data_IF_516711642651
#
_entry.id   IF_516711642651
#
_cell.length_a   1.000
_cell.length_b   1.000
_cell.length_c   1.000
_cell.angle_alpha   90.00
_cell.angle_beta   90.00
_cell.angle_gamma   90.00
#
_symmetry.space_group_name_H-M   'P 1'
#
loop_
_entity.id
_entity.type
_entity.pdbx_description
1 polymer ?
#
# COMPACT_ATOMS: atom_id res chain seq x y z
N UNK A 1 -8.63 20.28 -27.01
CA UNK A 1 -7.21 20.26 -25.80
C UNK A 1 -7.07 18.72 -25.06
N UNK A 2 -6.93 17.62 -25.22
CA UNK A 2 -7.65 16.64 -24.55
C UNK A 2 -6.04 16.23 -23.36
N UNK A 3 -6.45 16.65 -22.32
CA UNK A 3 -5.90 16.68 -21.44
C UNK A 3 -5.11 15.44 -20.50
N UNK A 4 -4.05 14.46 -20.76
CA UNK A 4 -3.75 13.62 -20.36
C UNK A 4 -4.00 13.19 -19.03
N UNK A 5 -4.89 12.31 -18.59
CA UNK A 5 -4.94 11.59 -17.20
C UNK A 5 -3.64 10.67 -17.27
N UNK A 6 -2.24 11.21 -16.26
CA UNK A 6 -1.47 10.13 -16.39
C UNK A 6 -1.96 9.68 -14.59
N UNK A 7 -2.54 9.00 -14.62
CA UNK A 7 -3.10 7.57 -13.99
C UNK A 7 -2.25 6.93 -13.00
N UNK A 8 -1.45 7.20 -11.95
CA UNK A 8 -0.57 6.33 -11.31
C UNK A 8 -1.24 5.07 -10.70
N UNK A 9 -0.77 3.99 -11.18
CA UNK A 9 -1.60 2.91 -10.92
C UNK A 9 -0.43 2.27 -9.67
N UNK A 10 -0.77 1.05 -8.29
CA UNK A 10 0.36 0.36 -7.60
C UNK A 10 -0.15 -1.08 -7.97
N UNK A 11 0.96 -1.75 -8.51
CA UNK A 11 0.46 -3.00 -8.71
C UNK A 11 1.07 -3.79 -7.25
N UNK A 12 0.99 -4.67 -6.40
CA UNK A 12 1.74 -5.13 -5.62
C UNK A 12 1.55 -6.98 -5.62
N UNK A 13 2.93 -7.69 -5.99
CA UNK A 13 3.08 -8.74 -6.17
C UNK A 13 4.50 -9.56 -5.08
N UNK A 14 3.46 -10.66 -4.78
CA UNK A 14 5.06 -11.35 -3.68
C UNK A 14 5.14 -12.68 -3.32
N UNK A 15 6.46 -13.24 -3.77
CA UNK A 15 7.17 -14.78 -3.80
C UNK A 15 7.28 -15.01 -2.78
N UNK A 16 7.67 -16.63 -2.75
CA UNK A 16 8.49 -17.34 -2.23
C UNK A 16 8.47 -18.73 -3.44
N UNK A 17 9.48 -18.66 -3.98
CA UNK A 17 9.98 -20.01 -4.41
C UNK A 17 9.66 -20.92 -5.25
N UNK A 18 8.92 -21.71 -6.47
CA UNK A 18 9.69 -21.87 -7.70
C UNK A 18 8.46 -22.66 -8.35
N UNK A 19 8.15 -21.95 -10.22
CA UNK A 19 7.96 -23.15 -10.91
C UNK A 19 7.71 -21.77 -11.83
N UNK A 20 7.60 -22.58 -13.41
CA UNK A 20 7.53 -21.95 -14.75
C UNK A 20 6.43 -21.01 -15.06
N UNK A 21 5.89 -21.23 -14.01
CA UNK A 21 4.41 -20.83 -14.09
C UNK A 21 4.50 -19.02 -13.58
N UNK A 22 5.28 -18.91 -12.74
CA UNK A 22 5.93 -17.56 -11.96
C UNK A 22 5.89 -16.10 -13.08
N UNK A 23 6.87 -16.82 -14.31
CA UNK A 23 7.10 -15.61 -14.90
C UNK A 23 5.95 -14.71 -15.69
N UNK A 24 4.22 -15.41 -15.72
CA UNK A 24 3.74 -14.82 -15.88
C UNK A 24 2.75 -13.38 -15.25
N UNK A 25 3.05 -13.90 -13.92
CA UNK A 25 2.90 -13.08 -12.65
C UNK A 25 3.45 -11.88 -12.61
N UNK A 26 4.98 -11.83 -12.50
CA UNK A 26 5.56 -10.48 -12.02
C UNK A 26 6.00 -9.68 -12.96
N UNK A 27 5.77 -8.73 -13.12
CA UNK A 27 6.62 -8.03 -14.08
C UNK A 27 8.58 -8.56 -13.89
N UNK A 28 8.94 -7.70 -14.80
CA UNK A 28 10.42 -8.36 -14.93
C UNK A 28 11.08 -7.86 -13.96
N UNK A 29 12.02 -8.58 -13.50
CA UNK A 29 12.95 -8.05 -11.80
C UNK A 29 14.93 -8.30 -12.32
N UNK A 30 15.06 -8.72 -11.12
CA UNK A 30 17.04 -8.73 -11.51
C UNK A 30 17.36 -7.94 -12.30
N UNK A 31 16.82 -7.00 -13.48
CA UNK A 31 17.62 -6.27 -14.10
C UNK A 31 18.06 -5.14 -13.46
N UNK A 32 17.67 -4.60 -12.70
CA UNK A 32 17.37 -3.39 -11.93
C UNK A 32 18.73 -2.97 -10.78
N UNK A 33 18.58 -2.37 -10.18
CA UNK A 33 19.16 -1.80 -8.99
C UNK A 33 19.04 -2.60 -8.09
N UNK A 34 20.27 -3.70 -7.56
CA UNK A 34 19.83 -5.18 -6.64
C UNK A 34 20.79 -5.01 -5.48
N UNK A 35 20.59 -5.00 -4.15
CA UNK A 35 21.29 -5.58 -3.20
C UNK A 35 21.15 -6.97 -2.46
N UNK A 36 22.04 -7.45 -2.37
CA UNK A 36 21.79 -8.40 -0.69
C UNK A 36 21.12 -8.20 -0.18
N UNK A 37 19.71 -9.56 0.86
CA UNK A 37 19.55 -9.24 2.15
C UNK A 37 20.63 -8.96 3.07
N UNK A 38 20.73 -8.14 3.86
CA UNK A 38 22.02 -8.22 4.62
C UNK A 38 21.22 -8.47 6.34
N UNK A 39 21.70 -9.83 6.86
CA UNK A 39 21.64 -9.84 8.19
C UNK A 39 22.74 -8.96 8.77
N UNK A 40 22.20 -8.23 10.32
CA UNK A 40 20.87 -7.66 10.58
C UNK A 40 20.64 -6.61 10.36
N UNK A 41 20.76 -5.95 9.46
CA UNK A 41 21.26 -4.36 8.65
C UNK A 41 19.97 -4.02 8.08
N UNK A 42 19.48 -3.14 8.70
CA UNK A 42 18.30 -2.36 8.07
C UNK A 42 18.71 -1.80 6.75
N UNK A 43 18.57 -1.97 5.71
CA UNK A 43 18.87 -0.90 4.03
C UNK A 43 17.92 -0.91 3.30
N UNK A 44 18.73 0.18 2.49
CA UNK A 44 17.68 0.72 1.49
C UNK A 44 17.73 1.55 0.36
N UNK A 45 17.72 0.89 -0.41
CA UNK A 45 17.91 1.82 -1.92
C UNK A 45 16.75 2.68 -2.17
N UNK A 46 17.46 3.82 -2.47
CA UNK A 46 17.25 5.14 -2.46
C UNK A 46 17.03 5.02 -4.36
N UNK A 47 15.36 4.91 -5.09
CA UNK A 47 15.42 5.87 -6.36
C UNK A 47 14.51 6.91 -6.46
N UNK A 48 15.50 7.65 -7.33
CA UNK A 48 14.97 8.81 -7.82
C UNK A 48 14.09 8.26 -8.98
N UNK A 49 12.72 9.31 -9.13
CA UNK A 49 11.76 8.57 -9.98
C UNK A 49 11.85 9.40 -10.89
N UNK A 50 12.22 9.04 -12.24
CA UNK A 50 12.08 9.37 -13.64
C UNK A 50 10.56 10.22 -14.15
N UNK A 51 9.53 10.40 -13.30
CA UNK A 51 8.53 10.46 -13.60
C UNK A 51 8.05 10.84 -12.41
N UNK A 52 7.16 11.83 -11.76
CA UNK A 52 6.62 11.93 -10.73
C UNK A 52 5.64 10.84 -10.39
N UNK A 53 5.85 10.88 -9.17
CA UNK A 53 4.27 9.76 -8.81
C UNK A 53 3.29 10.05 -7.75
N UNK A 54 2.43 10.35 -8.10
CA UNK A 54 1.24 10.32 -7.30
C UNK A 54 0.58 9.61 -6.56
N UNK A 55 0.72 9.73 -5.03
CA UNK A 55 0.03 8.58 -4.51
C UNK A 55 -0.93 9.67 -3.22
N UNK A 56 -2.15 8.78 -3.49
CA UNK A 56 -3.45 9.75 -2.26
C UNK A 56 -3.22 11.24 -2.55
N UNK A 57 -3.22 11.99 -3.82
CA UNK A 57 -3.12 13.68 -3.98
C UNK A 57 -1.93 14.00 -3.47
N UNK A 58 -0.86 13.73 -3.42
CA UNK A 58 0.76 13.81 -3.16
C UNK A 58 1.45 13.59 -4.28
N UNK A 59 2.78 14.18 -4.43
CA UNK A 59 3.32 13.80 -4.95
C UNK A 59 4.58 13.76 -5.32
N UNK A 60 5.64 12.31 -5.23
CA UNK A 60 6.59 12.40 -4.91
C UNK A 60 7.72 12.39 -6.00
N UNK A 61 9.18 12.75 -6.21
CA UNK A 61 9.79 12.60 -7.08
C UNK A 61 10.73 11.29 -6.62
N UNK A 62 10.65 10.71 -5.46
CA UNK A 62 11.64 9.87 -4.91
C UNK A 62 10.86 8.30 -4.02
N UNK A 63 11.59 7.60 -4.15
CA UNK A 63 11.35 6.45 -3.12
C UNK A 63 12.30 5.60 -2.62
N UNK A 64 12.28 5.48 -1.02
CA UNK A 64 13.03 3.93 -0.54
C UNK A 64 12.35 2.81 -0.31
N UNK A 65 13.25 1.69 -1.16
CA UNK A 65 12.98 0.22 -0.99
C UNK A 65 13.84 0.07 -0.27
N UNK A 66 13.06 -0.02 1.27
CA UNK A 66 13.26 -1.47 2.46
C UNK A 66 13.03 -2.88 2.16
N UNK A 67 14.68 -3.49 2.12
CA UNK A 67 14.68 -4.44 2.56
C UNK A 67 13.77 -5.60 2.83
N UNK A 68 13.15 -5.15 4.03
CA UNK A 68 11.94 -5.52 4.68
C UNK A 68 10.90 -5.91 3.86
N UNK A 69 10.80 -4.51 2.76
CA UNK A 69 9.30 -5.58 1.65
C UNK A 69 8.25 -4.11 2.05
N UNK A 70 9.13 -2.82 2.38
CA UNK A 70 8.17 -1.79 2.51
C UNK A 70 8.38 -0.82 1.62
N UNK A 71 8.03 0.13 1.16
CA UNK A 71 8.11 1.28 0.40
C UNK A 71 7.81 2.40 1.17
N UNK A 72 8.62 3.74 1.24
CA UNK A 72 8.46 4.88 1.99
C UNK A 72 9.07 6.09 1.01
N UNK A 73 7.96 7.54 0.80
CA UNK A 73 8.73 8.49 -0.14
C UNK A 73 9.30 9.64 0.64
N UNK A 74 9.41 10.01 1.81
CA UNK A 74 10.00 10.73 2.42
C UNK A 74 11.41 10.20 2.73
N UNK A 75 11.34 9.27 3.87
CA UNK A 75 12.72 8.95 4.35
C UNK A 75 13.02 7.66 4.78
N UNK A 76 13.90 7.15 4.90
CA UNK A 76 13.74 6.08 5.13
C UNK A 76 13.33 5.71 6.44
N UNK A 77 12.97 4.22 6.83
CA UNK A 77 11.98 4.11 7.40
C UNK A 77 12.82 2.54 8.32
N UNK A 78 14.07 2.84 9.17
CA UNK A 78 14.56 1.55 10.26
C UNK A 78 13.26 1.21 11.39
N UNK A 79 12.51 0.37 10.80
CA UNK A 79 11.15 -0.67 11.37
C UNK A 79 11.83 -1.94 11.54
N UNK A 80 11.78 -2.81 12.42
CA UNK A 80 12.65 -4.02 12.41
C UNK A 80 11.27 -4.92 12.43
N UNK A 81 10.02 -4.69 12.33
CA UNK A 81 8.79 -5.61 12.06
C UNK A 81 7.61 -4.92 11.68
N UNK A 82 6.76 -5.57 10.98
CA UNK A 82 5.46 -5.31 10.27
C UNK A 82 4.13 -4.94 11.51
N UNK A 83 4.00 -3.71 10.85
CA UNK A 83 2.76 -2.70 12.32
C UNK A 83 1.22 -2.78 11.00
N UNK A 84 0.56 -3.20 11.81
CA UNK A 84 -0.92 -3.44 11.69
C UNK A 84 -1.04 -1.77 10.83
N UNK A 85 -2.26 -2.01 9.75
CA UNK A 85 -2.66 -0.59 9.41
C UNK A 85 -4.02 -0.47 9.58
N UNK A 86 -4.41 0.99 10.18
CA UNK A 86 -3.49 2.14 9.58
C UNK A 86 -2.79 2.21 10.91
N UNK A 87 -1.15 2.78 10.16
CA UNK A 87 -0.07 2.56 11.64
C UNK A 87 -0.62 4.15 12.35
N UNK A 88 -1.65 4.95 12.08
CA UNK A 88 -1.55 6.34 11.90
C UNK A 88 -0.46 7.45 12.16
N UNK A 89 0.67 6.55 11.77
CA UNK A 89 1.87 7.26 11.68
C UNK A 89 2.03 8.85 10.66
N UNK A 90 3.46 8.94 10.48
CA UNK A 90 3.99 9.91 9.55
C UNK A 90 4.31 10.22 8.33
N UNK A 91 4.20 8.78 7.87
CA UNK A 91 4.45 8.57 6.67
C UNK A 91 3.35 7.83 5.37
N UNK A 92 3.65 8.00 4.50
CA UNK A 92 2.95 7.12 3.66
C UNK A 92 3.63 6.04 2.99
N UNK A 93 2.56 4.69 2.87
CA UNK A 93 2.98 3.30 3.01
C UNK A 93 2.64 2.85 1.56
N UNK A 94 3.76 2.02 1.39
CA UNK A 94 2.98 0.88 0.24
C UNK A 94 3.97 -0.28 0.83
N UNK A 95 3.08 -1.67 1.55
CA UNK A 95 3.97 -2.68 1.31
C UNK A 95 3.17 -3.68 0.80
N UNK A 96 3.99 -4.29 -0.19
CA UNK A 96 3.26 -5.26 -0.78
C UNK A 96 3.79 -6.54 0.09
N UNK A 97 4.73 -6.85 0.64
CA UNK A 97 5.11 -7.68 2.08
C UNK A 97 5.67 -7.22 2.84
N UNK A 98 5.38 -6.80 3.84
CA UNK A 98 6.23 -6.05 4.92
C UNK A 98 6.65 -7.06 5.74
N UNK A 99 7.94 -7.79 6.02
CA UNK A 99 7.96 -8.57 7.42
C UNK A 99 9.80 -8.50 7.28
N UNK A 100 10.09 -9.25 8.42
CA UNK A 100 11.21 -9.91 8.99
C UNK A 100 12.42 -10.23 8.04
N UNK A 101 12.52 -9.58 6.85
CA UNK A 101 12.82 -10.54 5.48
C UNK A 101 14.64 -10.93 5.47
N UNK A 102 15.46 -9.50 6.02
CA UNK A 102 16.69 -9.66 6.45
C UNK A 102 17.03 -10.67 7.87
N UNK A 103 16.57 -10.94 8.68
CA UNK A 103 16.28 -12.24 9.80
C UNK A 103 16.84 -13.09 9.23
N UNK A 104 16.47 -13.98 7.96
CA UNK A 104 16.89 -14.90 7.39
C UNK A 104 18.45 -14.89 6.13
N UNK A 105 18.23 -13.91 6.13
CA UNK A 105 20.17 -13.48 5.47
C UNK A 105 20.15 -14.23 3.97
N UNK A 106 18.78 -14.46 3.58
CA UNK A 106 19.16 -15.00 2.21
C UNK A 106 17.90 -14.13 0.79
N UNK A 107 18.42 -13.73 0.15
CA UNK A 107 17.48 -13.27 -1.38
C UNK A 107 18.38 -11.64 -1.30
N UNK A 108 17.36 -11.66 -2.27
CA UNK A 108 17.69 -10.12 -3.19
C UNK A 108 16.64 -9.00 -2.84
N UNK A 109 16.92 -8.16 -3.10
CA UNK A 109 15.81 -6.86 -3.30
C UNK A 109 16.41 -5.88 -3.97
N UNK A 110 15.42 -5.35 -5.01
CA UNK A 110 15.97 -4.99 -6.04
C UNK A 110 14.65 -3.53 -6.30
N UNK A 111 15.02 -2.65 -7.34
CA UNK A 111 14.03 -1.74 -8.34
C UNK A 111 14.66 -1.47 -9.79
N UNK A 112 14.04 -1.56 -10.60
CA UNK A 112 13.95 -1.01 -11.86
C UNK A 112 12.54 -0.06 -12.06
N UNK A 113 12.77 0.71 -13.16
CA UNK A 113 11.96 1.89 -13.91
C UNK A 113 12.09 1.33 -15.26
N UNK A 114 10.68 1.60 -16.02
CA UNK A 114 10.99 1.51 -17.64
C UNK A 114 10.35 2.82 -17.86
N UNK A 115 10.21 2.82 -18.55
CA UNK A 115 9.97 4.63 -19.78
C UNK A 115 9.47 4.10 -21.08
N UNK A 116 10.18 3.25 -21.53
CA UNK A 116 9.79 2.34 -22.83
C UNK A 116 9.28 0.78 -22.71
N UNK A 117 9.32 0.16 -23.62
CA UNK A 117 9.79 -1.47 -23.72
C UNK A 117 8.77 -1.99 -23.58
N UNK A 118 8.58 -3.33 -23.78
CA UNK A 118 7.17 -4.40 -23.52
C UNK A 118 6.34 -4.12 -22.04
N UNK A 119 7.45 -3.87 -21.15
CA UNK A 119 6.38 -3.70 -19.80
C UNK A 119 5.57 -2.66 -19.74
N UNK A 120 6.00 -1.49 -20.81
CA UNK A 120 4.60 -0.52 -20.46
C UNK A 120 3.75 -1.15 -21.24
N UNK A 121 3.55 -1.93 -22.63
CA UNK A 121 2.63 -2.82 -23.04
C UNK A 121 2.00 -3.40 -22.46
N UNK A 122 2.21 -4.06 -21.47
CA UNK A 122 2.26 -5.29 -20.41
C UNK A 122 1.71 -4.65 -18.94
N UNK A 123 1.46 -3.50 -19.17
CA UNK A 123 1.02 -2.51 -17.84
C UNK A 123 -0.39 -2.12 -17.97
N UNK A 124 -0.10 -1.14 -19.46
CA UNK A 124 -0.98 -0.68 -20.51
C UNK A 124 -2.55 -1.82 -20.13
N UNK A 125 -2.12 -3.36 -20.62
CA UNK A 125 -3.15 -4.45 -20.81
C UNK A 125 -3.43 -4.37 -19.67
N UNK A 126 -2.66 -4.98 -18.35
CA UNK A 126 -2.72 -5.55 -17.03
C UNK A 126 -4.27 -4.21 -16.62
N UNK A 127 -3.82 -3.29 -16.68
CA UNK A 127 -4.27 -1.90 -16.08
C UNK A 127 -5.12 -2.22 -16.66
N UNK A 128 -5.54 -2.12 -18.16
CA UNK A 128 -7.37 -1.87 -18.37
C UNK A 128 -8.26 -2.73 -18.02
N UNK A 129 -7.46 -4.03 -18.04
CA UNK A 129 -8.08 -5.36 -17.75
C UNK A 129 -9.10 -5.27 -16.58
N UNK A 130 -8.34 -4.90 -15.55
CA UNK A 130 -8.72 -4.97 -14.02
C UNK A 130 -9.35 -3.38 -13.69
N UNK A 131 -9.10 -2.55 -14.59
CA UNK A 131 -9.96 -1.21 -14.38
C UNK A 131 -10.77 -0.80 -15.57
N UNK A 132 -11.45 -1.48 -16.11
CA UNK A 132 -12.28 -1.05 -17.91
C UNK A 132 -12.55 0.42 -17.50
N UNK A 133 -12.77 1.04 -18.80
CA UNK A 133 -13.25 1.88 -19.52
C UNK A 133 -12.45 3.32 -18.70
N UNK A 134 -11.16 2.76 -18.10
CA UNK A 134 -10.41 4.17 -17.63
C UNK A 134 -9.10 4.85 -19.09
N UNK A 135 -9.13 3.89 -20.35
CA UNK A 135 -8.26 4.65 -20.96
C UNK A 135 -6.61 4.87 -20.68
N UNK A 136 -6.60 3.68 -19.87
CA UNK A 136 -4.85 4.00 -19.53
C UNK A 136 -4.07 3.47 -20.28
N UNK A 137 -2.73 4.29 -20.20
CA UNK A 137 -1.58 3.87 -21.22
C UNK A 137 -0.25 4.44 -19.81
N UNK A 138 -0.06 3.07 -19.78
CA UNK A 138 1.65 3.54 -19.51
C UNK A 138 2.45 4.43 -19.82
N UNK A 139 3.05 4.94 -19.49
CA UNK A 139 4.04 6.11 -19.75
C UNK A 139 5.30 5.69 -18.92
N UNK A 140 4.96 5.02 -18.12
CA UNK A 140 6.38 5.02 -17.30
C UNK A 140 5.75 3.86 -16.21
N UNK A 141 6.62 3.18 -15.27
CA UNK A 141 6.41 1.89 -14.52
C UNK A 141 7.55 2.19 -13.61
N UNK A 142 7.43 1.36 -12.61
CA UNK A 142 8.76 1.42 -11.12
C UNK A 142 8.13 -0.33 -10.68
N UNK A 143 9.06 -0.79 -10.57
CA UNK A 143 9.11 -2.47 -10.24
C UNK A 143 10.09 -2.65 -9.16
N UNK A 144 9.60 -2.59 -8.14
CA UNK A 144 10.33 -3.47 -6.67
C UNK A 144 10.15 -4.78 -6.31
N UNK A 145 11.10 -5.69 -6.09
CA UNK A 145 11.15 -7.24 -6.13
C UNK A 145 11.97 -7.26 -4.84
N UNK A 146 11.42 -8.06 -4.21
CA UNK A 146 11.93 -8.96 -3.07
C UNK A 146 12.13 -10.47 -3.44
N UNK A 147 12.75 -10.79 -3.70
CA UNK A 147 13.42 -12.15 -3.40
C UNK A 147 13.74 -12.93 -3.01
N UNK A 148 13.28 -13.51 -2.10
CA UNK A 148 13.65 -14.09 -0.70
C UNK A 148 12.50 -15.73 0.13
N UNK A 149 12.94 -16.09 1.13
CA UNK A 149 12.30 -17.02 1.33
C UNK A 149 12.00 -16.43 2.72
N UNK A 150 10.51 -16.38 3.11
CA UNK A 150 10.42 -15.79 4.99
C UNK A 150 9.57 -16.69 5.51
N UNK A 151 9.71 -17.51 6.93
CA UNK A 151 8.64 -17.32 7.75
C UNK A 151 7.83 -16.90 8.66
N UNK A 152 8.29 -15.62 8.53
CA UNK A 152 7.80 -14.54 9.71
C UNK A 152 6.88 -14.12 9.38
N UNK A 153 5.76 -13.21 10.54
CA UNK A 153 4.90 -12.90 10.61
C UNK A 153 5.35 -11.24 9.10
N UNK A 154 4.03 -11.04 8.78
CA UNK A 154 4.01 -10.93 7.35
C UNK A 154 2.80 -9.29 7.71
N UNK A 155 2.84 -8.08 7.00
CA UNK A 155 1.63 -7.44 7.08
C UNK A 155 1.96 -6.82 5.00
N UNK A 156 0.75 -6.85 4.69
CA UNK A 156 0.57 -6.26 2.99
C UNK A 156 -0.53 -5.25 2.67
N UNK A 157 -0.32 -4.24 2.01
CA UNK A 157 -1.58 -3.24 1.30
C UNK A 157 -0.43 -1.91 1.67
N UNK A 158 -1.16 -1.14 2.03
CA UNK A 158 -1.07 0.72 1.99
C UNK A 158 -1.59 1.34 3.34
N UNK A 159 -1.08 2.41 3.53
CA UNK A 159 -1.49 3.51 4.33
C UNK A 159 -0.86 4.56 4.33
N UNK A 160 -2.11 5.74 4.49
CA UNK A 160 -1.76 7.14 4.52
C UNK A 160 -1.43 7.96 5.31
N UNK A 161 -0.42 9.11 5.28
CA UNK A 161 -0.28 10.05 6.50
C UNK A 161 -1.32 10.73 5.88
N UNK A 162 -2.29 10.83 7.48
CA UNK A 162 -3.01 12.19 7.64
C UNK A 162 -4.21 12.00 7.22
N UNK A 163 -4.48 10.56 6.30
CA UNK A 163 -5.77 10.41 6.05
C UNK A 163 -6.24 8.92 6.73
N UNK A 164 -7.51 9.04 5.96
CA UNK A 164 -8.00 7.22 6.18
C UNK A 164 -8.20 6.36 5.27
N UNK A 165 -7.66 6.57 4.10
CA UNK A 165 -7.25 5.90 2.90
C UNK A 165 -5.79 5.07 3.68
N UNK A 166 -6.15 3.61 4.18
CA UNK A 166 -5.77 2.59 3.79
C UNK A 166 -6.17 1.49 3.73
N UNK A 167 -5.09 -0.19 3.05
CA UNK A 167 -6.14 -0.73 2.89
C UNK A 167 -4.92 -2.38 3.86
N UNK A 168 -5.69 -3.37 4.09
CA UNK A 168 -4.69 -4.40 4.35
C UNK A 168 -5.79 -5.24 3.83
N UNK A 169 -4.70 -6.24 3.03
CA UNK A 169 -4.79 -7.39 2.76
C UNK A 169 -5.30 -7.96 3.60
N UNK A 170 -6.14 -9.56 3.80
CA UNK A 170 -7.01 -9.82 4.01
C UNK A 170 -6.22 -11.28 4.80
N UNK A 171 -6.17 -11.53 5.62
CA UNK A 171 -5.13 -12.48 6.29
C UNK A 171 -3.82 -12.07 6.17
N UNK A 172 -3.12 -10.96 5.87
CA UNK A 172 -1.83 -10.81 5.59
C UNK A 172 -1.73 -10.06 7.21
N UNK A 173 -2.00 -9.63 8.18
CA UNK A 173 -1.79 -9.46 9.15
C UNK A 173 -2.02 -9.81 10.65
N UNK A 174 -2.68 -11.08 10.37
CA UNK A 174 -3.42 -12.45 11.59
C UNK A 174 -2.27 -13.30 12.05
N UNK A 175 -1.06 -12.72 11.77
CA UNK A 175 0.64 -13.47 12.41
C UNK A 175 0.89 -14.83 11.75
N UNK A 176 0.28 -14.95 11.11
CA UNK A 176 0.54 -16.64 10.12
C UNK A 176 1.79 -15.88 9.02
N UNK A 177 1.94 -17.07 8.62
CA UNK A 177 3.19 -16.77 7.83
C UNK A 177 2.60 -16.76 5.97
N UNK A 178 3.26 -16.19 4.96
CA UNK A 178 3.05 -15.69 3.94
C UNK A 178 1.85 -16.79 2.91
N UNK A 179 1.60 -17.87 3.23
CA UNK A 179 0.40 -18.17 1.72
C UNK A 179 -0.95 -17.49 1.12
N UNK A 180 -1.26 -16.61 2.10
CA UNK A 180 -2.78 -16.19 1.36
C UNK A 180 -1.92 -15.22 0.48
N UNK A 181 -1.31 -14.91 0.22
CA UNK A 181 -0.78 -13.38 -0.97
C UNK A 181 -0.59 -14.24 -1.97
N UNK A 182 -0.17 -15.74 -1.99
CA UNK A 182 -0.11 -16.08 -3.29
C UNK A 182 -1.11 -16.36 -4.12
N UNK A 183 -2.27 -16.62 -3.04
CA UNK A 183 -3.74 -17.29 -3.85
C UNK A 183 -4.95 -16.48 -3.67
N UNK A 184 -4.58 -14.95 -2.88
CA UNK A 184 -5.70 -14.13 -2.68
C UNK A 184 -5.21 -13.24 -3.74
N UNK A 185 -6.65 -12.43 -3.75
CA UNK A 185 -6.86 -11.69 -5.58
C UNK A 185 -8.06 -10.24 -5.05
N UNK A 186 -7.97 -9.16 -5.49
CA UNK A 186 -9.13 -8.30 -5.61
C UNK A 186 -9.05 -7.71 -7.13
N UNK A 187 -8.81 -8.38 -8.12
CA UNK A 187 -8.75 -8.61 -9.38
C UNK A 187 -9.06 -10.18 -9.82
N UNK A 188 -8.82 -11.20 -9.44
CA UNK A 188 -9.34 -12.40 -10.03
C UNK A 188 -8.51 -13.00 -10.70
N UNK A 189 -7.05 -12.30 -10.43
CA UNK A 189 -5.49 -13.12 -11.14
C UNK A 189 -5.16 -13.28 -9.24
N UNK A 190 -5.06 -14.60 -8.86
CA UNK A 190 -4.08 -14.74 -8.08
C UNK A 190 -2.72 -14.42 -7.73
N UNK A 191 -2.38 -14.01 -6.71
CA UNK A 191 -1.28 -13.19 -6.28
C UNK A 191 -0.76 -12.17 -6.54
N UNK A 192 -1.72 -11.31 -7.09
CA UNK A 192 -2.25 -9.55 -7.83
C UNK A 192 -2.78 -9.40 -7.26
N UNK A 193 -2.69 -8.14 -6.75
CA UNK A 193 -3.71 -6.64 -6.37
C UNK A 193 -3.42 -5.50 -6.95
N UNK A 194 -4.07 -4.67 -7.34
CA UNK A 194 -4.15 -3.74 -7.82
C UNK A 194 -4.73 -2.71 -7.08
N UNK A 195 -4.62 -1.41 -7.20
CA UNK A 195 -5.05 0.04 -6.57
C UNK A 195 -4.92 0.82 -7.30
N UNK A 196 -6.11 1.96 -7.33
CA UNK A 196 -6.61 3.11 -7.74
C UNK A 196 -5.58 4.15 -6.54
N UNK A 197 -4.54 4.88 -6.68
CA UNK A 197 -3.95 5.32 -5.71
C UNK A 197 -3.89 6.95 -5.88
N UNK A 198 -4.04 7.18 -7.31
CA UNK A 198 -4.37 8.65 -8.40
C UNK A 198 -5.40 9.44 -7.51
N UNK A 199 -6.03 9.26 -7.04
CA UNK A 199 -7.44 10.09 -6.79
C UNK A 199 -6.95 10.74 -5.64
N UNK A 200 -7.37 12.25 -5.59
CA UNK A 200 -7.02 13.12 -4.82
C UNK A 200 -7.15 12.86 -3.25
N UNK A 201 -6.48 13.40 -1.83
CA UNK A 201 -6.96 13.18 -0.59
C UNK A 201 -8.45 14.00 -0.36
N UNK A 202 -9.52 13.10 -0.28
CA UNK A 202 -10.74 14.23 0.20
C UNK A 202 -9.91 15.13 0.95
N UNK A 203 -10.92 16.46 0.68
CA UNK A 203 -10.96 17.18 1.52
C UNK A 203 -12.01 17.14 3.26
N UNK A 204 -10.78 16.38 3.85
CA UNK A 204 -11.16 15.60 4.98
C UNK A 204 -11.36 16.98 6.22
N UNK A 205 -12.29 17.62 6.59
CA UNK A 205 -11.98 17.62 7.84
C UNK A 205 -11.97 17.20 9.19
N UNK A 206 -11.11 17.09 9.51
CA UNK A 206 -10.39 16.59 10.76
C UNK A 206 -11.26 17.17 11.97
N UNK A 207 -11.93 16.61 12.51
CA UNK A 207 -12.69 16.53 13.83
C UNK A 207 -12.49 15.57 14.88
N UNK A 208 -11.61 16.13 15.71
CA UNK A 208 -11.58 16.25 17.38
C UNK A 208 -12.33 16.10 18.41
N UNK A 209 -12.92 14.68 18.44
CA UNK A 209 -14.13 14.44 19.59
C UNK A 209 -13.92 14.40 20.78
N UNK A 210 -14.27 14.70 21.87
CA UNK A 210 -13.72 13.84 23.60
C UNK A 210 -15.36 13.54 23.96
N UNK A 211 -15.34 12.18 23.65
CA UNK A 211 -16.98 11.64 24.47
C UNK A 211 -16.72 11.27 25.41
N UNK A 212 -17.29 10.98 26.21
CA UNK A 212 -17.51 10.24 27.33
C UNK A 212 -18.39 8.77 27.22
N UNK A 213 -18.18 7.95 27.95
CA UNK A 213 -19.00 6.85 27.62
C UNK A 213 -18.91 5.89 28.82
N UNK A 214 -20.06 5.23 29.36
CA UNK A 214 -19.57 4.01 29.64
C UNK A 214 -19.65 2.85 29.10
N UNK A 215 -19.91 2.38 27.79
CA UNK A 215 -19.29 1.83 27.31
C UNK A 215 -17.89 1.63 26.56
N UNK A 216 -17.25 0.25 26.17
CA UNK A 216 -16.07 0.74 25.82
C UNK A 216 -15.90 1.15 24.09
N UNK A 217 -15.84 2.12 23.86
CA UNK A 217 -15.37 2.63 22.57
C UNK A 217 -14.45 2.16 21.43
N UNK A 218 -13.52 1.02 22.31
CA UNK A 218 -12.71 0.67 21.12
C UNK A 218 -13.46 -0.61 20.69
N UNK A 219 -14.55 -0.88 21.00
CA UNK A 219 -14.99 -2.29 20.27
C UNK A 219 -15.83 -1.73 19.19
N UNK A 220 -15.43 -2.43 18.03
CA UNK A 220 -15.79 -2.56 16.49
C UNK A 220 -17.44 -1.72 16.61
N UNK A 221 -18.25 -2.77 17.27
CA UNK A 221 -19.99 -2.56 17.46
C UNK A 221 -20.08 -1.30 17.68
N UNK A 222 -19.63 -0.80 19.10
CA UNK A 222 -20.03 0.54 19.48
C UNK A 222 -19.12 1.60 18.58
N UNK A 223 -18.35 1.19 18.31
CA UNK A 223 -17.61 2.71 16.81
C UNK A 223 -18.43 2.82 16.03
N UNK A 224 -19.30 1.99 15.29
CA UNK A 224 -20.25 2.35 14.34
C UNK A 224 -21.41 2.84 14.97
N UNK A 225 -22.23 2.90 15.99
CA UNK A 225 -23.06 2.92 16.91
C UNK A 225 -22.66 5.03 16.95
N UNK A 226 -21.87 5.39 17.30
CA UNK A 226 -20.73 6.50 17.95
C UNK A 226 -21.12 7.46 16.41
N UNK A 227 -20.27 6.67 15.42
CA UNK A 227 -20.17 7.54 14.49
C UNK A 227 -21.56 7.73 13.37
N UNK A 228 -22.66 6.89 13.57
CA UNK A 228 -23.59 7.15 13.42
C UNK A 228 -24.53 8.43 14.11
N UNK A 229 -24.68 8.55 15.50
CA UNK A 229 -24.62 9.33 16.01
C UNK A 229 -23.97 11.10 15.78
N UNK A 230 -22.72 10.91 15.97
CA UNK A 230 -22.06 12.02 15.38
C UNK A 230 -22.44 12.65 14.43
N UNK A 231 -23.02 11.64 12.97
CA UNK A 231 -23.28 11.74 11.58
C UNK A 231 -24.38 12.30 11.90
N UNK A 232 -25.54 12.06 12.74
CA UNK A 232 -26.57 13.29 13.09
C UNK A 232 -26.89 14.14 13.21
N UNK A 233 -25.65 14.31 14.30
CA UNK A 233 -25.57 15.93 14.83
C UNK A 233 -24.79 16.70 13.88
N UNK A 234 -24.29 16.11 13.73
CA UNK A 234 -23.36 17.07 12.65
C UNK A 234 -24.45 17.51 11.30
N UNK A 235 -25.31 16.21 11.37
CA UNK A 235 -26.42 16.63 9.89
C UNK A 235 -27.31 17.86 10.72
N UNK A 236 -27.86 17.55 11.97
CA UNK A 236 -28.92 18.59 12.43
C UNK A 236 -28.34 19.97 12.90
N UNK A 237 -26.96 19.79 12.87
CA UNK A 237 -26.27 20.93 12.53
C UNK A 237 -26.28 21.91 11.55
N UNK A 238 -26.85 21.34 9.88
CA UNK A 238 -26.67 22.08 8.91
C UNK A 238 -25.86 21.61 8.07
N UNK A 239 -24.46 20.19 8.66
CA UNK A 239 -24.12 19.54 7.39
C UNK A 239 -25.02 18.89 6.30
N UNK A 240 -24.42 18.74 5.28
CA UNK A 240 -25.19 17.58 4.06
C UNK A 240 -25.52 16.43 4.43
N UNK A 241 -26.44 15.68 4.68
CA UNK A 241 -26.74 14.47 4.64
C UNK A 241 -25.76 13.24 4.05
N UNK A 242 -25.29 13.55 3.55
CA UNK A 242 -24.57 13.08 2.37
C UNK A 242 -23.09 13.00 2.94
N UNK A 243 -22.84 13.44 3.97
CA UNK A 243 -21.72 13.77 4.67
C UNK A 243 -21.06 11.96 4.74
N UNK A 244 -20.25 11.63 4.55
CA UNK A 244 -19.17 10.47 4.92
C UNK A 244 -18.19 10.98 6.25
N UNK A 245 -18.29 9.99 7.15
CA UNK A 245 -17.69 9.84 8.23
C UNK A 245 -16.55 8.63 7.98
N UNK A 246 -15.31 8.82 8.05
CA UNK A 246 -14.21 8.12 8.33
C UNK A 246 -13.54 7.74 9.79
N UNK A 247 -13.53 6.73 10.68
CA UNK A 247 -12.94 7.19 11.95
C UNK A 247 -11.36 7.07 11.25
N UNK A 248 -10.61 8.06 12.41
CA UNK A 248 -9.13 7.46 12.05
C UNK A 248 -8.52 7.20 13.25
N UNK A 249 -8.64 7.13 14.30
CA UNK A 249 -8.28 6.30 15.69
C UNK A 249 -8.90 6.68 16.35
N UNK A 250 -9.45 5.97 17.39
CA UNK A 250 -10.19 5.81 18.73
C UNK A 250 -8.91 5.93 19.97
N UNK A 251 -8.87 6.99 20.87
CA UNK A 251 -8.33 6.85 22.26
C UNK A 251 -9.14 6.97 23.50
N UNK A 252 -8.76 5.33 23.97
CA UNK A 252 -9.31 5.37 25.19
C UNK A 252 -7.94 6.42 26.79
N UNK A 253 -8.67 7.57 27.27
CA UNK A 253 -8.45 7.92 28.22
C UNK A 253 -8.01 7.12 29.51
N UNK A 254 -6.81 7.01 29.66
CA UNK A 254 -7.18 5.96 31.37
C UNK A 254 -7.77 7.24 32.46
#
# INVERSE_FOLDING_TARGET
>A
MAGSLVSHLLLLTSVLALSEIDDLIFYPSGSGVCTTLSDPNETFLLANFTTAFKYFGRTYTQVYVNNNGLLTFKKELPESSPIVFPSNGNEDYIAPLWSDLDDVGLGTYCYQQYSNGNVLDRATQDINQYFPNKGFVASWVFVATWDTTSTDQSTAGFDTIGSTNFFVIPNSSDGQTIPNLKSSSNIGTPGRWAFVVNKGTVNTVGLHLHLSSISNLTDSGNVQVILDKVKQKLVSNGLPSNIQLNLKKVLKKP
#
